data_IF_569066421278
#
_entry.id   IF_569066421278
#
_cell.length_a   1.000
_cell.length_b   1.000
_cell.length_c   1.000
_cell.angle_alpha   90.00
_cell.angle_beta   90.00
_cell.angle_gamma   90.00
#
_symmetry.space_group_name_H-M   'P 1'
#
loop_
_entity.id
_entity.type
_entity.pdbx_description
1 polymer ?
#
# COMPACT_ATOMS: atom_id res chain seq x y z
N UNK A 1 6.65 -29.21 -18.60
CA UNK A 1 7.07 -28.55 -18.01
C UNK A 1 8.65 -27.84 -17.76
N UNK A 2 9.16 -28.88 -17.98
CA UNK A 2 10.68 -28.73 -17.91
C UNK A 2 11.58 -28.13 -19.07
N UNK A 3 10.57 -29.47 -19.79
CA UNK A 3 11.14 -28.90 -21.78
C UNK A 3 10.59 -27.91 -22.41
N UNK A 4 9.51 -27.44 -21.51
CA UNK A 4 9.01 -26.29 -22.17
C UNK A 4 10.20 -24.83 -21.81
N UNK A 5 10.91 -25.54 -20.38
CA UNK A 5 11.38 -24.06 -20.09
C UNK A 5 12.90 -23.88 -20.11
N UNK A 6 13.63 -25.21 -20.46
CA UNK A 6 14.42 -25.64 -20.91
C UNK A 6 14.68 -26.40 -22.21
N UNK A 7 14.43 -26.08 -23.40
CA UNK A 7 14.68 -26.65 -24.54
C UNK A 7 15.75 -27.48 -25.01
N UNK A 8 16.87 -26.73 -24.49
CA UNK A 8 18.28 -27.50 -25.13
C UNK A 8 19.04 -27.92 -23.80
N UNK A 9 18.30 -27.74 -22.48
CA UNK A 9 19.21 -28.53 -21.62
C UNK A 9 18.27 -29.09 -20.19
N UNK A 10 17.17 -29.23 -20.92
CA UNK A 10 16.00 -30.11 -20.05
C UNK A 10 16.14 -31.98 -19.63
N UNK A 11 17.25 -32.37 -20.30
CA UNK A 11 18.08 -33.50 -19.70
C UNK A 11 18.77 -33.35 -18.77
N UNK A 12 19.36 -32.03 -18.61
CA UNK A 12 19.95 -31.95 -17.24
C UNK A 12 19.20 -31.76 -16.11
N UNK A 13 18.38 -31.44 -16.49
CA UNK A 13 17.31 -31.31 -15.10
C UNK A 13 16.32 -32.43 -15.06
N UNK A 14 16.46 -33.09 -15.61
CA UNK A 14 15.74 -34.49 -15.82
C UNK A 14 16.53 -35.44 -15.17
N UNK A 15 18.25 -35.30 -15.13
CA UNK A 15 19.34 -36.17 -14.49
C UNK A 15 19.23 -35.74 -13.42
N UNK A 16 19.21 -34.29 -12.68
CA UNK A 16 19.01 -34.09 -11.56
C UNK A 16 19.08 -34.48 -10.34
N UNK A 17 19.68 -34.69 -9.36
CA UNK A 17 19.13 -35.59 -7.81
C UNK A 17 18.33 -34.76 -7.54
N UNK A 18 18.09 -33.32 -7.70
CA UNK A 18 16.53 -32.73 -7.62
C UNK A 18 15.26 -32.53 -8.24
N UNK A 19 15.84 -33.44 -9.53
CA UNK A 19 14.67 -33.60 -10.31
C UNK A 19 12.96 -33.77 -10.13
N UNK A 20 12.42 -34.17 -9.34
CA UNK A 20 11.32 -34.46 -8.90
C UNK A 20 11.15 -32.94 -7.93
N UNK A 21 11.88 -32.11 -7.62
CA UNK A 21 11.55 -31.35 -7.12
C UNK A 21 11.49 -29.93 -7.59
N UNK A 22 12.42 -29.76 -8.45
CA UNK A 22 12.77 -28.95 -9.97
C UNK A 22 11.20 -28.94 -10.70
N UNK A 23 10.83 -30.01 -10.91
CA UNK A 23 9.30 -30.37 -12.26
C UNK A 23 8.30 -30.01 -11.07
N UNK A 24 8.06 -30.16 -10.15
CA UNK A 24 6.98 -29.65 -9.48
C UNK A 24 6.80 -27.89 -8.92
N UNK A 25 8.23 -27.63 -8.50
CA UNK A 25 7.86 -26.44 -8.52
C UNK A 25 7.89 -25.60 -9.74
N UNK A 26 8.58 -26.38 -10.81
CA UNK A 26 8.22 -25.37 -12.05
C UNK A 26 6.99 -25.63 -12.71
N UNK A 27 5.94 -26.83 -12.13
CA UNK A 27 4.74 -26.64 -12.98
C UNK A 27 4.05 -25.42 -11.76
N UNK A 28 4.03 -25.90 -10.14
CA UNK A 28 3.25 -24.75 -9.69
C UNK A 28 3.53 -23.31 -9.75
N UNK A 29 5.19 -22.88 -10.76
CA UNK A 29 4.90 -21.86 -10.95
C UNK A 29 4.57 -21.82 -12.30
N UNK A 30 3.72 -22.43 -13.09
CA UNK A 30 2.66 -22.60 -14.51
C UNK A 30 1.16 -21.92 -13.71
N UNK A 31 1.05 -22.80 -12.67
CA UNK A 31 -0.31 -22.75 -12.19
C UNK A 31 -0.64 -21.65 -11.52
N UNK A 32 0.41 -20.89 -10.75
CA UNK A 32 0.22 -19.78 -10.46
C UNK A 32 0.29 -18.33 -11.33
N UNK A 33 0.75 -18.76 -12.79
CA UNK A 33 0.87 -17.36 -13.36
C UNK A 33 2.01 -17.12 -13.41
N UNK A 34 3.35 -17.74 -13.43
CA UNK A 34 4.44 -16.67 -13.61
C UNK A 34 4.40 -16.84 -14.94
N UNK A 35 5.06 -15.81 -15.69
CA UNK A 35 5.80 -15.96 -17.22
C UNK A 35 6.99 -16.68 -17.00
N UNK A 36 7.11 -17.60 -18.50
CA UNK A 36 7.90 -18.37 -19.09
C UNK A 36 9.45 -17.93 -18.06
N UNK A 37 9.83 -16.26 -18.70
CA UNK A 37 10.92 -16.15 -18.53
C UNK A 37 11.48 -16.52 -16.68
N UNK A 38 10.30 -14.91 -15.51
CA UNK A 38 10.81 -15.61 -14.64
C UNK A 38 10.69 -17.12 -14.00
N UNK A 39 9.67 -17.98 -14.57
CA UNK A 39 9.69 -19.34 -13.99
C UNK A 39 11.21 -19.82 -14.24
N UNK A 40 11.64 -19.92 -15.27
CA UNK A 40 12.88 -20.47 -16.23
C UNK A 40 13.97 -19.25 -14.89
N UNK A 41 14.19 -18.69 -14.91
CA UNK A 41 14.69 -18.34 -13.51
C UNK A 41 15.15 -18.67 -12.09
N UNK A 42 13.39 -18.31 -11.93
CA UNK A 42 13.53 -19.50 -10.58
C UNK A 42 13.75 -20.82 -10.55
N UNK A 43 13.66 -21.77 -11.98
CA UNK A 43 13.90 -22.94 -11.57
C UNK A 43 14.97 -23.52 -11.76
N UNK A 44 16.08 -22.50 -12.82
CA UNK A 44 17.64 -22.06 -13.02
C UNK A 44 18.45 -22.02 -11.52
N UNK A 45 17.88 -21.07 -10.49
CA UNK A 45 18.24 -20.73 -9.16
C UNK A 45 18.47 -21.43 -7.85
N UNK A 46 16.98 -21.86 -8.37
CA UNK A 46 16.57 -22.95 -7.26
C UNK A 46 17.56 -24.46 -7.35
N UNK A 47 17.68 -24.57 -9.00
CA UNK A 47 18.41 -25.69 -8.83
C UNK A 47 20.01 -25.50 -8.22
N UNK A 48 20.49 -24.04 -8.81
CA UNK A 48 21.86 -23.46 -8.15
C UNK A 48 21.93 -23.60 -6.39
N UNK A 49 20.91 -23.42 -5.83
CA UNK A 49 20.66 -23.49 -4.59
C UNK A 49 20.97 -25.24 -4.20
N UNK A 50 20.14 -26.22 -4.72
CA UNK A 50 20.15 -27.29 -4.22
C UNK A 50 21.28 -27.89 -4.57
N UNK A 51 22.36 -27.58 -5.96
CA UNK A 51 23.05 -28.45 -6.16
C UNK A 51 24.33 -27.60 -5.04
N UNK A 52 23.88 -26.33 -4.95
CA UNK A 52 25.22 -25.98 -3.98
C UNK A 52 25.28 -26.20 -2.83
N UNK A 53 24.16 -26.74 -2.01
CA UNK A 53 24.20 -27.42 -0.66
C UNK A 53 24.17 -28.55 -0.42
N UNK A 54 24.04 -29.17 -1.71
CA UNK A 54 24.69 -31.05 -1.90
C UNK A 54 23.99 -32.16 -1.13
N UNK A 55 23.01 -31.30 -0.45
CA UNK A 55 21.95 -32.80 0.27
C UNK A 55 20.67 -32.67 0.10
N UNK A 56 19.60 -33.71 -0.16
CA UNK A 56 18.81 -33.95 -0.31
C UNK A 56 17.66 -32.86 0.51
N UNK A 57 16.70 -32.42 -0.11
CA UNK A 57 15.80 -31.65 0.65
C UNK A 57 14.82 -32.61 0.99
N UNK A 58 14.46 -32.48 2.70
CA UNK A 58 13.81 -33.06 3.19
C UNK A 58 12.08 -32.78 3.65
N UNK A 59 11.76 -33.91 3.61
CA UNK A 59 10.07 -33.67 3.15
C UNK A 59 9.23 -32.80 3.88
N UNK A 60 9.79 -31.95 4.93
CA UNK A 60 9.58 -30.64 5.17
C UNK A 60 10.67 -30.00 5.61
N UNK A 61 10.07 -28.84 5.44
CA UNK A 61 11.77 -28.22 5.94
C UNK A 61 11.35 -26.70 6.83
N UNK A 62 11.66 -26.58 7.63
CA UNK A 62 11.09 -25.18 8.55
C UNK A 62 12.30 -24.05 7.84
N UNK A 63 11.66 -22.45 8.69
CA UNK A 63 12.07 -20.96 7.92
C UNK A 63 13.73 -20.91 7.90
N UNK A 64 14.29 -21.29 8.85
CA UNK A 64 15.83 -21.21 8.86
C UNK A 64 16.61 -22.42 8.02
N UNK A 65 15.85 -23.84 7.61
CA UNK A 65 16.67 -23.95 6.64
C UNK A 65 16.16 -24.24 5.24
N UNK A 66 14.68 -22.83 4.95
CA UNK A 66 14.74 -22.53 3.71
C UNK A 66 15.83 -21.16 3.62
N UNK A 67 16.23 -20.49 4.52
CA UNK A 67 16.96 -19.36 4.61
C UNK A 67 18.26 -19.83 4.34
N UNK A 68 19.06 -21.21 5.11
CA UNK A 68 20.13 -21.74 5.01
C UNK A 68 20.16 -22.33 3.49
N UNK A 69 19.54 -22.76 2.76
CA UNK A 69 19.57 -23.28 1.32
C UNK A 69 20.12 -22.05 0.52
N UNK A 70 19.75 -20.99 1.13
CA UNK A 70 20.17 -19.92 0.13
C UNK A 70 21.09 -18.91 0.79
N UNK A 71 21.74 -19.15 1.55
CA UNK A 71 22.18 -18.16 2.95
C UNK A 71 24.11 -18.17 2.51
N UNK A 72 24.60 -19.71 1.55
CA UNK A 72 25.97 -19.75 1.28
C UNK A 72 26.13 -19.54 -0.19
N UNK A 73 25.13 -19.10 -0.80
CA UNK A 73 25.25 -18.60 -2.08
C UNK A 73 26.18 -16.90 -2.86
N UNK A 74 27.05 -16.78 -3.61
CA UNK A 74 27.59 -15.68 -3.86
C UNK A 74 27.12 -14.47 -3.62
N UNK A 75 25.83 -14.00 -4.12
CA UNK A 75 24.98 -13.24 -4.37
C UNK A 75 23.73 -13.68 -3.85
N UNK A 76 23.46 -13.81 -2.53
CA UNK A 76 22.16 -13.80 -1.51
C UNK A 76 20.91 -12.64 -1.90
N UNK A 77 21.74 -11.89 -2.77
CA UNK A 77 20.62 -10.79 -3.28
C UNK A 77 19.67 -11.10 -4.31
N UNK A 78 20.14 -11.60 -5.59
CA UNK A 78 20.00 -12.64 -6.82
C UNK A 78 18.99 -13.41 -6.50
N UNK A 79 19.34 -14.30 -5.14
CA UNK A 79 17.57 -15.58 -5.34
C UNK A 79 17.13 -15.26 -4.10
N UNK A 80 17.07 -13.88 -3.53
CA UNK A 80 15.88 -13.10 -2.97
C UNK A 80 14.54 -13.61 -2.96
N UNK A 81 14.29 -13.67 -4.87
CA UNK A 81 12.72 -13.83 -5.00
C UNK A 81 12.45 -15.40 -5.44
N UNK A 82 13.32 -15.81 -5.67
CA UNK A 82 13.48 -16.92 -5.97
C UNK A 82 13.17 -17.81 -5.01
N UNK A 83 14.06 -17.34 -3.42
CA UNK A 83 13.44 -18.22 -2.03
C UNK A 83 11.82 -17.51 -1.60
N UNK A 84 12.44 -16.42 -1.83
CA UNK A 84 9.99 -16.02 -1.70
C UNK A 84 9.17 -17.27 -2.15
N UNK A 85 9.54 -17.30 -3.82
CA UNK A 85 8.82 -18.11 -4.41
C UNK A 85 8.84 -19.92 -3.97
N UNK A 86 9.76 -20.05 -3.56
CA UNK A 86 10.03 -21.64 -3.31
C UNK A 86 9.21 -21.80 -1.79
N UNK A 87 9.53 -20.63 -0.41
CA UNK A 87 8.69 -20.73 0.43
C UNK A 87 7.40 -20.78 0.00
N UNK A 88 6.57 -20.15 -0.96
CA UNK A 88 5.67 -20.26 -1.22
C UNK A 88 4.67 -21.24 -1.67
N UNK A 89 5.66 -22.02 -2.23
CA UNK A 89 5.40 -23.06 -2.95
C UNK A 89 5.62 -24.41 -2.00
N UNK A 90 6.63 -24.13 -0.74
CA UNK A 90 6.22 -25.20 0.09
C UNK A 90 5.07 -24.85 1.28
N UNK A 91 5.12 -23.32 0.99
CA UNK A 91 3.57 -23.46 2.01
C UNK A 91 2.21 -23.85 1.60
N UNK A 92 1.89 -23.81 0.05
CA UNK A 92 1.49 -24.77 -0.42
C UNK A 92 1.08 -25.69 -0.47
N UNK A 93 2.34 -26.24 -0.78
CA UNK A 93 2.03 -28.27 -0.58
C UNK A 93 2.47 -28.39 1.39
N UNK A 94 2.07 -28.01 1.91
CA UNK A 94 2.25 -28.06 3.52
C UNK A 94 3.66 -28.50 3.86
N UNK A 95 4.20 -28.08 3.13
CA UNK A 95 5.84 -28.74 3.22
C UNK A 95 6.80 -27.62 4.02
N UNK A 96 6.54 -26.34 4.14
CA UNK A 96 7.20 -25.50 5.35
C UNK A 96 6.46 -25.93 6.66
N UNK A 97 7.48 -25.74 7.44
CA UNK A 97 7.04 -26.09 8.86
C UNK A 97 6.55 -24.73 9.37
N UNK A 98 5.89 -24.50 10.16
CA UNK A 98 4.87 -23.56 10.72
C UNK A 98 5.66 -23.24 11.90
N UNK A 99 7.10 -21.78 12.21
CA UNK A 99 7.17 -22.18 13.34
C UNK A 99 6.48 -21.45 14.47
N UNK A 100 6.85 -22.12 15.52
CA UNK A 100 5.99 -21.54 16.92
C UNK A 100 7.04 -20.05 16.91
N UNK A 101 5.51 -19.40 17.25
CA UNK A 101 5.43 -17.77 17.18
C UNK A 101 6.54 -17.61 18.22
N UNK A 102 8.49 -17.36 18.25
CA UNK A 102 9.49 -17.53 19.59
C UNK A 102 9.68 -15.95 19.70
N UNK A 103 8.62 -15.17 19.13
CA UNK A 103 9.00 -13.51 19.28
C UNK A 103 8.63 -13.12 20.61
N UNK A 104 9.79 -12.41 21.19
CA UNK A 104 8.90 -12.19 22.62
C UNK A 104 7.81 -11.20 22.27
N UNK A 105 6.81 -11.63 23.25
CA UNK A 105 5.83 -11.54 24.23
C UNK A 105 4.33 -11.43 22.90
N UNK A 106 4.57 -12.94 22.18
CA UNK A 106 3.96 -13.00 20.97
C UNK A 106 2.42 -13.83 21.70
N UNK A 107 2.31 -14.14 23.03
CA UNK A 107 0.90 -14.70 23.42
C UNK A 107 0.33 -13.37 23.71
N UNK A 108 1.15 -12.37 24.34
CA UNK A 108 0.24 -11.34 24.62
C UNK A 108 0.26 -10.12 23.49
N UNK A 109 0.80 -10.15 22.43
CA UNK A 109 0.41 -9.86 20.92
C UNK A 109 -0.97 -9.99 20.35
N UNK A 110 -0.82 -11.87 19.87
CA UNK A 110 -2.18 -12.34 20.19
C UNK A 110 -3.69 -12.09 20.90
N UNK A 111 -2.90 -11.78 22.11
CA UNK A 111 -4.09 -11.40 22.98
C UNK A 111 -4.57 -10.07 22.81
N UNK A 112 -3.76 -9.03 22.52
CA UNK A 112 -4.05 -7.87 22.38
C UNK A 112 -4.87 -7.78 20.93
N UNK A 113 -3.92 -8.36 19.85
CA UNK A 113 -4.44 -8.85 17.94
C UNK A 113 -6.04 -8.86 18.27
N UNK A 114 -6.43 -9.82 19.26
CA UNK A 114 -7.94 -10.66 19.25
C UNK A 114 -8.85 -9.38 20.04
N UNK A 115 -8.76 -8.62 20.90
CA UNK A 115 -9.17 -7.45 21.64
C UNK A 115 -9.33 -6.36 20.25
N UNK A 116 -8.03 -5.95 19.80
CA UNK A 116 -8.69 -4.91 18.77
C UNK A 116 -9.95 -5.37 17.91
N UNK A 117 -10.03 -6.62 17.41
CA UNK A 117 -10.73 -7.43 16.01
C UNK A 117 -12.06 -7.71 16.40
N UNK A 118 -12.20 -8.66 18.33
CA UNK A 118 -13.64 -8.89 18.77
C UNK A 118 -14.38 -7.63 19.34
N UNK A 119 -13.60 -6.89 20.51
CA UNK A 119 -14.07 -6.28 21.10
C UNK A 119 -14.12 -4.69 20.47
N UNK A 120 -12.90 -4.32 19.77
CA UNK A 120 -12.96 -2.91 19.15
C UNK A 120 -13.63 -2.53 17.88
N UNK A 121 -13.78 -3.89 17.42
CA UNK A 121 -14.49 -4.08 15.66
C UNK A 121 -13.40 -3.51 14.66
N UNK A 122 -12.37 -3.28 14.88
CA UNK A 122 -11.18 -2.48 13.94
C UNK A 122 -11.18 -3.58 12.69
N UNK A 123 -10.64 -2.61 11.67
CA UNK A 123 -10.13 -3.58 10.53
C UNK A 123 -8.82 -3.93 10.26
N UNK A 124 -8.10 -5.17 9.52
CA UNK A 124 -7.01 -5.70 9.81
C UNK A 124 -6.02 -4.86 9.26
N UNK A 125 -6.29 -3.98 8.44
CA UNK A 125 -5.43 -2.62 8.17
C UNK A 125 -5.01 -1.97 9.28
N UNK A 126 -5.96 -1.97 10.09
CA UNK A 126 -5.75 -0.85 11.44
C UNK A 126 -5.20 -1.69 12.65
N UNK A 127 -5.18 -3.05 12.57
CA UNK A 127 -4.86 -3.95 13.39
C UNK A 127 -3.52 -4.64 13.51
N UNK A 128 -3.25 -4.27 12.39
CA UNK A 128 -1.80 -4.59 11.76
C UNK A 128 -0.50 -3.32 11.93
N UNK A 129 -1.32 -1.98 12.23
CA UNK A 129 -0.81 -1.18 12.27
C UNK A 129 -0.40 -0.88 13.65
N UNK A 130 -1.35 -1.74 14.25
CA UNK A 130 -1.27 -1.55 15.83
C UNK A 130 -0.27 -2.29 16.06
N UNK A 131 -0.10 -3.82 15.73
CA UNK A 131 0.59 -4.67 16.39
C UNK A 131 2.00 -4.10 15.78
N UNK A 132 2.03 -3.87 14.37
CA UNK A 132 3.75 -3.15 13.85
C UNK A 132 4.15 -2.03 14.89
N UNK A 133 3.14 -1.26 15.71
CA UNK A 133 3.69 -0.21 16.09
C UNK A 133 3.82 -0.69 17.81
N UNK A 134 3.37 -1.77 17.99
CA UNK A 134 3.65 -2.43 19.52
C UNK A 134 4.42 -3.12 19.70
N UNK A 135 5.02 -4.02 18.17
CA UNK A 135 6.47 -4.57 18.11
C UNK A 135 7.91 -3.82 18.59
N UNK A 136 7.56 -3.04 17.52
CA UNK A 136 8.89 -1.68 17.27
C UNK A 136 9.10 -1.16 18.64
N UNK A 137 7.81 -0.97 19.43
CA UNK A 137 8.05 -0.32 21.02
C UNK A 137 8.38 -1.33 22.16
N UNK A 138 8.14 -2.62 22.01
CA UNK A 138 8.55 -3.94 22.27
C UNK A 138 10.03 -4.17 22.30
N UNK A 139 10.22 -4.32 21.04
CA UNK A 139 11.51 -4.85 20.69
C UNK A 139 12.85 -3.45 20.81
N UNK A 140 12.49 -1.96 21.03
CA UNK A 140 13.48 -1.23 21.73
C UNK A 140 13.52 -1.19 23.15
N UNK A 141 11.72 -1.23 23.75
CA UNK A 141 11.72 -0.88 25.20
C UNK A 141 12.26 -2.14 26.16
N UNK A 142 11.93 -3.38 25.67
CA UNK A 142 12.41 -4.39 26.21
C UNK A 142 13.22 -5.56 25.32
N UNK A 143 14.27 -5.19 25.54
CA UNK A 143 15.52 -5.56 24.91
C UNK A 143 15.72 -7.35 25.66
N UNK A 144 16.00 -8.44 25.16
CA UNK A 144 16.15 -9.74 25.32
C UNK A 144 14.89 -10.38 26.09
N UNK A 145 13.93 -9.98 25.69
CA UNK A 145 12.45 -10.51 25.94
C UNK A 145 11.92 -9.94 27.50
N UNK A 146 12.42 -9.21 28.27
CA UNK A 146 11.90 -8.98 29.76
C UNK A 146 10.45 -8.89 29.43
N UNK A 147 10.01 -9.16 30.84
CA UNK A 147 8.30 -9.39 30.86
C UNK A 147 8.06 -7.93 30.82
N UNK A 148 6.53 -7.64 30.33
CA UNK A 148 6.04 -6.35 30.08
C UNK A 148 5.54 -5.60 31.51
N UNK A 149 5.57 -6.38 32.28
CA UNK A 149 5.99 -5.91 33.64
C UNK A 149 7.00 -5.00 34.13
N UNK A 150 8.19 -5.13 33.20
CA UNK A 150 9.79 -4.33 33.79
C UNK A 150 9.45 -3.01 32.89
N UNK A 151 8.29 -2.67 32.08
CA UNK A 151 7.93 -1.18 31.32
C UNK A 151 8.01 -0.08 32.19
N UNK A 152 8.77 0.89 32.12
CA UNK A 152 8.96 1.88 32.78
C UNK A 152 8.44 3.39 32.16
N UNK A 153 8.13 4.69 32.62
CA UNK A 153 7.85 5.54 32.17
C UNK A 153 8.94 5.95 31.35
N UNK A 154 10.03 5.94 31.89
CA UNK A 154 11.70 6.10 31.63
C UNK A 154 11.68 5.34 29.97
N UNK A 155 11.40 4.46 29.56
CA UNK A 155 11.43 3.54 28.42
C UNK A 155 10.28 4.22 27.52
N UNK A 156 9.25 4.43 28.00
CA UNK A 156 8.06 4.54 26.92
C UNK A 156 8.71 6.44 26.84
N UNK A 157 9.55 7.01 27.32
CA UNK A 157 9.27 8.41 26.88
C UNK A 157 11.05 8.40 26.43
N UNK A 158 11.73 7.60 26.49
CA UNK A 158 13.39 7.63 25.54
C UNK A 158 12.55 7.43 24.10
N UNK A 159 11.43 6.30 24.20
CA UNK A 159 11.48 5.58 22.83
C UNK A 159 10.43 6.53 22.02
N UNK A 160 9.68 7.83 22.55
CA UNK A 160 9.80 8.49 22.52
C UNK A 160 9.92 9.56 21.68
N UNK A 161 10.92 10.19 22.54
CA UNK A 161 11.82 10.79 21.83
C UNK A 161 12.88 10.31 20.50
N UNK A 162 12.78 9.13 20.69
CA UNK A 162 14.21 8.47 19.59
C UNK A 162 12.84 8.27 18.32
N UNK A 163 11.31 8.01 18.42
CA UNK A 163 10.82 7.68 17.44
C UNK A 163 9.94 9.05 17.02
N UNK A 164 10.19 9.93 17.58
CA UNK A 164 9.93 11.26 17.11
C UNK A 164 10.82 12.13 16.31
N UNK A 165 12.42 11.80 16.35
CA UNK A 165 12.99 12.62 15.39
C UNK A 165 13.18 11.80 14.33
N UNK A 166 12.45 10.90 14.24
CA UNK A 166 12.61 9.59 12.84
C UNK A 166 10.96 9.78 12.22
N UNK A 167 10.40 10.47 12.54
CA UNK A 167 8.53 10.33 11.91
C UNK A 167 8.28 12.22 12.25
N UNK A 168 7.06 12.03 11.51
CA UNK A 168 6.71 13.44 11.19
C UNK A 168 5.50 14.03 12.68
N UNK A 169 4.95 15.18 13.05
CA UNK A 169 4.50 15.19 14.09
C UNK A 169 3.09 14.17 14.02
N UNK A 170 2.43 14.74 12.78
CA UNK A 170 1.23 13.94 12.77
C UNK A 170 1.49 12.66 12.66
N UNK A 171 2.30 11.38 12.37
CA UNK A 171 2.70 9.79 12.32
C UNK A 171 2.90 10.06 13.83
N UNK A 172 3.68 10.43 14.48
CA UNK A 172 3.83 10.48 15.70
C UNK A 172 2.60 10.82 16.85
N UNK A 173 1.86 11.45 16.89
CA UNK A 173 0.25 11.52 16.96
C UNK A 173 -0.23 10.24 17.09
N UNK A 174 -0.53 9.44 15.79
CA UNK A 174 -1.01 8.19 15.64
C UNK A 174 -0.38 7.34 16.06
N UNK A 175 1.20 6.81 16.39
CA UNK A 175 2.25 6.28 17.08
C UNK A 175 2.04 6.29 18.58
N UNK A 176 1.42 7.62 19.22
CA UNK A 176 0.78 7.45 20.77
C UNK A 176 -0.35 6.95 20.55
N UNK A 177 -0.71 7.35 19.68
CA UNK A 177 -2.53 7.15 20.05
C UNK A 177 -2.52 5.01 20.11
N UNK A 178 -1.83 4.63 19.36
CA UNK A 178 -1.78 3.08 19.21
C UNK A 178 -0.99 2.84 20.35
N UNK A 179 -0.31 3.55 20.73
CA UNK A 179 0.51 2.65 21.99
C UNK A 179 -0.27 2.76 23.40
N UNK A 180 -1.00 3.93 23.43
CA UNK A 180 -1.74 4.25 24.60
C UNK A 180 -2.99 2.93 24.92
N UNK A 181 -3.25 2.69 23.52
CA UNK A 181 -4.23 1.50 23.36
C UNK A 181 -3.41 0.41 23.87
N UNK A 182 -2.53 -0.03 23.44
CA UNK A 182 -1.72 -1.09 24.02
C UNK A 182 -1.53 -1.10 25.50
N UNK A 183 -0.96 -0.40 25.95
CA UNK A 183 -0.77 0.22 27.32
C UNK A 183 -2.13 0.36 28.13
N UNK A 184 -3.06 0.56 28.06
CA UNK A 184 -4.30 0.16 28.59
C UNK A 184 -4.90 -1.43 28.62
N UNK A 185 -4.78 -2.09 27.41
CA UNK A 185 -5.03 -3.12 27.43
C UNK A 185 -3.98 -4.07 28.31
N UNK A 186 -2.32 -3.40 28.29
CA UNK A 186 -2.02 -4.17 29.41
C UNK A 186 -2.19 -4.03 30.77
N UNK A 187 -2.94 -2.60 30.93
CA UNK A 187 -3.13 -2.46 32.56
C UNK A 187 -4.28 -3.31 32.74
N UNK A 188 -5.13 -3.49 31.98
CA UNK A 188 -6.54 -3.82 32.09
C UNK A 188 -6.91 -5.63 32.33
N UNK A 189 -5.42 -6.50 31.51
CA UNK A 189 -5.25 -7.32 32.05
C UNK A 189 -4.11 -7.64 32.79
N UNK A 190 -3.94 -7.04 33.49
CA UNK A 190 -2.87 -7.25 34.53
C UNK A 190 -1.37 -7.56 34.72
N UNK A 191 -1.59 -7.15 33.38
CA UNK A 191 0.30 -7.45 33.07
C UNK A 191 1.13 -6.01 33.61
N UNK A 192 0.44 -5.03 33.74
CA UNK A 192 1.28 -3.68 34.37
C UNK A 192 0.35 -3.29 35.59
N UNK A 193 1.12 -3.26 36.50
CA UNK A 193 0.75 -2.79 38.13
C UNK A 193 0.16 -1.51 37.77
N UNK A 194 0.54 -0.45 36.99
CA UNK A 194 -0.03 0.61 37.07
C UNK A 194 0.00 0.81 35.66
N UNK A 195 -0.90 1.95 35.41
CA UNK A 195 -1.34 2.61 34.02
C UNK A 195 -0.49 3.44 33.50
N UNK A 196 0.42 2.95 32.17
CA UNK A 196 1.96 3.88 31.95
C UNK A 196 1.09 4.40 30.50
N UNK A 197 -0.22 4.98 29.99
CA UNK A 197 -0.74 5.30 28.85
C UNK A 197 -0.83 6.83 29.40
N UNK A 198 -0.83 7.34 29.88
CA UNK A 198 -0.39 8.77 29.92
C UNK A 198 0.62 9.63 29.47
N UNK A 199 0.59 9.43 28.49
CA UNK A 199 2.10 9.59 27.36
C UNK A 199 1.83 11.27 26.34
N UNK A 200 2.74 12.16 27.20
CA UNK A 200 2.27 13.98 25.83
C UNK A 200 2.16 13.12 24.62
N UNK A 201 1.33 13.96 23.94
CA UNK A 201 1.16 14.24 22.25
C UNK A 201 1.60 15.45 21.41
N UNK A 202 1.93 15.09 20.57
CA UNK A 202 2.31 16.35 19.89
C UNK A 202 1.25 16.99 19.26
N UNK A 203 1.37 18.56 19.75
CA UNK A 203 0.06 19.07 18.96
C UNK A 203 -0.03 19.06 17.70
N UNK A 204 -0.59 19.23 16.73
CA UNK A 204 -0.80 18.85 15.44
C UNK A 204 -2.23 19.40 15.31
N UNK A 205 -1.98 20.61 14.40
CA UNK A 205 -3.46 21.71 14.16
C UNK A 205 -3.68 21.37 12.64
N UNK A 206 -5.04 20.80 12.74
CA UNK A 206 -5.71 20.13 11.25
C UNK A 206 -5.57 21.83 10.08
N UNK A 207 -5.38 20.75 9.04
CA UNK A 207 -5.10 21.09 8.15
C UNK A 207 -3.44 22.42 7.76
N UNK A 208 -2.35 21.77 8.90
CA UNK A 208 -1.01 22.74 8.88
C UNK A 208 -1.11 22.76 7.68
N UNK A 209 -0.99 21.96 6.49
CA UNK A 209 -0.27 21.95 5.68
C UNK A 209 -1.63 21.81 3.94
N UNK A 210 -1.86 22.31 3.03
CA UNK A 210 -2.64 22.46 2.17
C UNK A 210 -2.54 20.62 1.23
N UNK A 211 -3.34 20.24 0.84
CA UNK A 211 -3.83 19.21 0.06
C UNK A 211 -2.55 19.76 -1.33
N UNK A 212 -1.79 18.78 -1.25
CA UNK A 212 -1.12 18.23 -2.39
C UNK A 212 -1.37 17.90 -3.72
N UNK A 213 -2.10 18.78 -4.44
CA UNK A 213 -2.56 18.78 -5.45
C UNK A 213 -1.88 19.18 -6.91
N UNK A 214 -1.55 18.31 -7.73
CA UNK A 214 -0.93 18.62 -8.96
C UNK A 214 -1.34 19.55 -9.73
N UNK A 215 -1.39 20.44 -10.57
CA UNK A 215 -1.87 21.79 -11.61
C UNK A 215 -2.13 20.32 -12.48
N UNK A 216 -3.41 20.91 -13.52
CA UNK A 216 -3.65 19.52 -14.10
C UNK A 216 -2.99 19.57 -15.47
N UNK A 217 -2.26 20.54 -16.00
CA UNK A 217 -1.27 20.13 -16.61
C UNK A 217 -0.54 19.28 -16.42
N UNK A 218 0.13 19.18 -15.53
CA UNK A 218 1.20 18.02 -14.78
C UNK A 218 0.72 16.81 -14.83
N UNK A 219 -0.82 16.50 -14.32
CA UNK A 219 -1.43 15.24 -14.60
C UNK A 219 -1.63 15.08 -15.79
N UNK A 220 -2.09 15.99 -17.09
CA UNK A 220 -2.10 15.54 -18.17
C UNK A 220 -0.73 14.72 -18.97
N UNK A 221 0.32 15.68 -18.24
CA UNK A 221 1.48 15.09 -18.98
C UNK A 221 2.14 14.15 -18.03
N UNK A 222 1.81 14.04 -17.29
CA UNK A 222 2.17 12.53 -16.42
C UNK A 222 1.58 11.69 -17.57
N UNK A 223 0.23 11.31 -17.35
CA UNK A 223 -0.88 10.14 -18.14
C UNK A 223 -0.01 9.92 -19.89
N UNK A 224 0.28 11.19 -20.27
CA UNK A 224 1.05 11.11 -21.69
C UNK A 224 2.00 10.36 -21.87
N UNK A 225 2.82 10.66 -20.87
CA UNK A 225 4.59 9.80 -20.46
C UNK A 225 3.99 8.75 -20.36
N UNK A 226 3.65 8.11 -20.52
CA UNK A 226 3.23 6.58 -19.77
C UNK A 226 2.66 5.72 -21.28
N UNK A 227 3.92 4.91 -21.55
CA UNK A 227 4.08 4.36 -22.71
C UNK A 227 2.49 3.24 -22.82
N UNK A 228 2.44 3.02 -24.11
CA UNK A 228 1.09 1.98 -23.67
C UNK A 228 1.75 0.68 -25.02
N UNK A 229 2.70 0.57 -25.30
CA UNK A 229 2.83 -0.72 -26.33
C UNK A 229 3.10 -1.89 -25.76
N UNK A 230 2.99 -1.79 -24.16
CA UNK A 230 3.09 -2.80 -23.57
C UNK A 230 1.97 -3.50 -22.50
N UNK A 231 1.59 -4.50 -21.95
CA UNK A 231 0.26 -4.76 -21.35
C UNK A 231 0.63 -3.72 -19.71
N UNK A 232 2.00 -3.30 -19.33
CA UNK A 232 1.78 -3.24 -17.78
C UNK A 232 1.44 -1.63 -18.15
N UNK A 233 1.91 -0.97 -19.49
CA UNK A 233 1.88 0.70 -19.94
C UNK A 233 0.19 0.38 -19.72
N UNK A 234 -0.63 -0.18 -20.57
CA UNK A 234 -1.88 0.15 -20.55
C UNK A 234 -2.92 -0.04 -19.26
N UNK A 235 -2.06 -1.65 -18.02
CA UNK A 235 -2.56 -1.25 -17.20
C UNK A 235 -2.58 0.34 -16.04
N UNK A 236 -1.36 0.65 -16.04
CA UNK A 236 -1.29 1.73 -15.40
C UNK A 236 -1.38 3.18 -15.55
N UNK A 237 -1.42 2.97 -17.12
CA UNK A 237 -2.56 4.44 -17.71
C UNK A 237 -4.13 4.45 -17.18
N UNK A 238 -4.26 3.10 -17.45
CA UNK A 238 -5.78 3.02 -16.94
C UNK A 238 -5.85 2.87 -15.43
N UNK A 239 -5.25 2.49 -14.49
CA UNK A 239 -4.99 2.55 -13.74
C UNK A 239 -5.28 4.64 -12.89
N UNK A 240 -3.91 5.15 -13.34
CA UNK A 240 -3.98 6.12 -12.78
C UNK A 240 -4.84 7.21 -13.48
N UNK A 241 -5.58 7.20 -15.00
CA UNK A 241 -6.58 7.94 -15.56
C UNK A 241 -7.84 7.72 -14.89
N UNK A 242 -8.48 6.25 -14.17
CA UNK A 242 -9.12 6.52 -13.25
C UNK A 242 -9.11 7.04 -12.17
N UNK A 243 -7.97 7.16 -11.43
CA UNK A 243 -7.73 8.49 -10.40
C UNK A 243 -7.58 9.35 -10.55
N UNK A 244 -7.20 10.00 -11.67
CA UNK A 244 -7.33 11.38 -11.79
C UNK A 244 -8.05 12.18 -12.55
N UNK A 245 -9.31 11.51 -13.21
CA UNK A 245 -10.51 11.84 -13.77
C UNK A 245 -12.14 11.25 -13.06
N UNK A 246 -11.51 10.56 -11.83
CA UNK A 246 -12.70 9.76 -11.14
C UNK A 246 -12.02 9.88 -9.58
N UNK A 247 -11.41 11.05 -9.24
CA UNK A 247 -10.67 10.67 -7.66
C UNK A 247 -10.55 9.49 -7.54
N UNK A 248 -10.65 8.47 -7.84
CA UNK A 248 -10.56 7.51 -6.58
C UNK A 248 -9.35 7.09 -5.75
N UNK A 249 -10.03 6.62 -4.64
CA UNK A 249 -8.63 5.81 -3.68
C UNK A 249 -7.34 5.07 -4.88
N UNK A 250 -6.23 4.17 -4.29
CA UNK A 250 -5.20 3.31 -4.57
C UNK A 250 -6.12 2.33 -4.17
N UNK A 251 -6.91 1.88 -3.01
CA UNK A 251 -7.83 0.59 -2.56
C UNK A 251 -8.97 0.91 -3.30
N UNK A 252 -9.53 1.73 -3.37
CA UNK A 252 -11.19 1.78 -4.62
C UNK A 252 -10.51 0.97 -6.18
N UNK A 253 -9.92 2.11 -6.65
CA UNK A 253 -8.95 1.49 -8.12
C UNK A 253 -8.80 0.02 -8.16
N UNK A 254 -8.06 -0.36 -7.16
CA UNK A 254 -7.49 -1.87 -7.05
C UNK A 254 -8.91 -2.98 -6.56
N UNK A 255 -9.36 -2.83 -6.24
CA UNK A 255 -10.70 -3.77 -5.72
C UNK A 255 -11.90 -3.31 -6.70
N UNK A 256 -11.61 -2.62 -8.33
CA UNK A 256 -12.78 -2.77 -8.94
C UNK A 256 -12.90 -4.25 -9.80
N UNK A 257 -13.79 -4.69 -9.80
CA UNK A 257 -14.22 -5.39 -10.25
C UNK A 257 -14.86 -5.76 -11.67
N UNK A 258 -15.07 -6.49 -12.76
CA UNK A 258 -15.58 -6.36 -14.40
C UNK A 258 -16.82 -6.35 -14.32
N UNK A 259 -17.74 -6.67 -12.96
CA UNK A 259 -19.14 -6.59 -13.19
C UNK A 259 -19.65 -4.98 -12.01
N UNK A 260 -18.00 -4.14 -12.06
CA UNK A 260 -18.48 -3.11 -11.33
C UNK A 260 -18.88 -2.25 -12.54
N UNK A 261 -18.37 -2.10 -13.67
CA UNK A 261 -18.62 -1.44 -14.91
C UNK A 261 -19.87 -2.13 -15.36
N UNK A 262 -20.84 -1.01 -15.73
CA UNK A 262 -22.23 -1.42 -16.53
C UNK A 262 -21.76 -0.36 -18.00
N UNK A 263 -21.86 -0.99 -19.01
CA UNK A 263 -21.48 -1.15 -20.17
C UNK A 263 -22.14 -0.10 -21.22
N UNK A 264 -23.35 -0.73 -20.62
CA UNK A 264 -25.27 -0.11 -21.29
C UNK A 264 -25.16 1.41 -20.66
N UNK A 265 -25.33 1.26 -19.50
CA UNK A 265 -25.46 3.03 -18.93
C UNK A 265 -24.41 3.65 -18.64
N UNK A 266 -22.83 3.18 -18.94
CA UNK A 266 -22.23 4.10 -19.27
C UNK A 266 -21.73 4.37 -17.47
N UNK A 267 -21.54 3.53 -16.06
CA UNK A 267 -21.26 3.39 -14.95
C UNK A 267 -20.76 2.81 -14.36
N UNK A 268 -19.91 3.05 -13.44
CA UNK A 268 -19.46 2.58 -12.69
C UNK A 268 -19.41 2.38 -11.03
N UNK A 269 -19.52 1.18 -10.49
CA UNK A 269 -20.14 1.12 -9.29
C UNK A 269 -18.68 0.63 -8.36
N UNK A 270 -18.09 2.04 -7.62
CA UNK A 270 -17.62 1.51 -6.65
C UNK A 270 -17.41 1.54 -5.09
N UNK A 271 -16.85 0.43 -4.68
CA UNK A 271 -17.11 -0.26 -3.08
C UNK A 271 -16.57 1.10 -2.44
N UNK A 272 -16.93 1.88 -1.48
CA UNK A 272 -15.94 2.81 -0.61
C UNK A 272 -16.04 1.84 0.53
N UNK A 273 -14.16 1.37 1.05
CA UNK A 273 -14.16 0.42 1.77
C UNK A 273 -14.42 0.80 3.35
N UNK A 274 -13.94 2.38 3.36
CA UNK A 274 -13.58 3.02 4.22
C UNK A 274 -15.15 3.78 5.08
N UNK A 275 -15.91 4.16 4.23
CA UNK A 275 -17.14 4.79 4.28
C UNK A 275 -18.51 3.41 4.52
N UNK A 276 -17.95 2.81 3.60
CA UNK A 276 -19.17 0.91 3.56
C UNK A 276 -20.37 1.62 2.96
N UNK A 277 -20.01 2.41 2.03
CA UNK A 277 -21.31 2.76 1.08
C UNK A 277 -20.87 2.28 -0.88
N UNK A 278 -21.90 2.16 -1.43
CA UNK A 278 -21.67 2.49 -3.12
C UNK A 278 -21.57 3.62 -3.45
N UNK A 279 -21.22 3.88 -3.98
CA UNK A 279 -20.80 5.46 -5.38
C UNK A 279 -21.15 4.92 -6.83
N UNK A 280 -22.06 5.36 -7.51
CA UNK A 280 -22.27 4.89 -8.77
C UNK A 280 -21.58 6.49 -9.29
N UNK A 281 -20.63 6.13 -10.15
CA UNK A 281 -19.81 7.54 -11.00
C UNK A 281 -20.24 7.17 -12.86
N UNK A 282 -21.13 8.31 -13.41
CA UNK A 282 -21.07 8.14 -14.61
C UNK A 282 -19.68 8.27 -15.46
N UNK A 283 -19.40 7.38 -16.04
CA UNK A 283 -18.28 7.29 -17.03
C UNK A 283 -17.76 7.78 -18.52
N UNK A 284 -17.21 8.66 -18.74
CA UNK A 284 -17.18 8.80 -20.34
C UNK A 284 -16.97 8.12 -21.12
N UNK A 285 -17.74 8.13 -22.39
CA UNK A 285 -17.05 7.08 -23.51
C UNK A 285 -15.51 7.28 -23.45
N UNK A 286 -14.74 7.15 -23.81
CA UNK A 286 -12.90 8.04 -23.53
C UNK A 286 -12.82 7.00 -22.62
N UNK A 287 -13.25 6.93 -21.69
CA UNK A 287 -12.59 6.32 -20.31
C UNK A 287 -13.39 4.49 -20.66
N UNK A 288 -14.40 4.36 -20.53
CA UNK A 288 -15.03 3.12 -21.42
C UNK A 288 -13.78 2.44 -21.94
N UNK A 289 -13.83 3.12 -23.72
CA UNK A 289 -12.80 2.66 -24.54
C UNK A 289 -11.02 2.58 -23.96
N UNK A 290 -10.49 2.96 -23.12
CA UNK A 290 -9.39 3.29 -22.27
C UNK A 290 -9.75 1.47 -21.73
N UNK A 291 -10.48 1.17 -20.75
CA UNK A 291 -10.86 0.50 -20.08
C UNK A 291 -11.40 -0.75 -20.68
N UNK A 292 -11.78 -0.67 -22.24
CA UNK A 292 -12.04 -2.18 -22.99
C UNK A 292 -10.02 -1.98 -23.63
N UNK A 293 -9.58 -0.93 -24.05
CA UNK A 293 -8.05 -1.40 -24.34
C UNK A 293 -7.36 -2.05 -23.27
N UNK A 294 -7.23 -1.91 -22.45
CA UNK A 294 -6.77 -2.36 -21.40
C UNK A 294 -7.03 -3.77 -20.79
N UNK A 295 -8.37 -3.98 -21.46
CA UNK A 295 -8.75 -5.56 -21.07
C UNK A 295 -8.60 -6.46 -22.25
N UNK A 296 -8.16 -5.97 -23.28
CA UNK A 296 -7.68 -6.90 -24.65
C UNK A 296 -6.22 -6.96 -24.73
N UNK A 297 -5.66 -5.56 -24.47
CA UNK A 297 -4.09 -5.44 -24.46
C UNK A 297 -3.07 -5.75 -23.24
N UNK A 298 -3.69 -5.72 -21.90
CA UNK A 298 -3.04 -4.96 -20.67
C UNK A 298 -3.45 -6.18 -19.72
N UNK A 299 -4.69 -6.39 -19.77
CA UNK A 299 -5.36 -7.78 -18.56
C UNK A 299 -4.47 -8.82 -18.96
N UNK A 300 -3.85 -9.43 -18.11
CA UNK A 300 -3.52 -11.11 -18.05
C UNK A 300 -4.78 -12.48 -18.51
N UNK A 301 -4.49 -13.16 -19.16
CA UNK A 301 -5.86 -13.67 -19.67
C UNK A 301 -6.14 -14.42 -17.60
N UNK A 302 -7.59 -14.51 -17.05
CA UNK A 302 -7.94 -15.16 -15.80
C UNK A 302 -9.34 -14.85 -15.99
N UNK A 303 -10.41 -15.92 -14.74
CA UNK A 303 -11.23 -16.13 -14.73
C UNK A 303 -11.64 -15.23 -13.62
N UNK A 304 -10.55 -14.79 -13.01
CA UNK A 304 -11.09 -13.76 -11.55
C UNK A 304 -11.18 -12.82 -12.08
N UNK A 305 -12.41 -12.02 -11.25
CA UNK A 305 -13.27 -10.88 -10.87
C UNK A 305 -13.18 -9.51 -11.31
N UNK A 306 -11.22 -9.44 -10.44
CA UNK A 306 -10.72 -8.26 -10.32
C UNK A 306 -10.50 -7.57 -11.66
N UNK A 307 -10.77 -6.01 -11.61
CA UNK A 307 -10.69 -5.51 -12.86
C UNK A 307 -8.92 -5.24 -13.57
N UNK A 308 -8.23 -5.06 -12.07
CA UNK A 308 -6.44 -4.85 -12.25
C UNK A 308 -6.33 -6.29 -11.77
N UNK A 309 -5.40 -6.81 -12.70
CA UNK A 309 -4.40 -7.89 -12.30
C UNK A 309 -2.92 -7.82 -12.06
N UNK A 310 -2.14 -8.20 -11.07
CA UNK A 310 -0.74 -8.13 -11.46
C UNK A 310 -0.24 -8.79 -12.88
N UNK A 311 0.58 -8.24 -13.53
CA UNK A 311 1.21 -8.18 -15.02
C UNK A 311 2.23 -9.10 -14.48
N UNK A 312 3.21 -9.36 -13.62
CA UNK A 312 4.18 -10.51 -13.33
C UNK A 312 3.58 -11.77 -11.94
N UNK A 313 3.67 -12.90 -11.58
CA UNK A 313 3.88 -13.61 -11.41
C UNK A 313 4.44 -13.29 -9.49
N UNK A 314 3.39 -14.31 -8.80
CA UNK A 314 2.41 -14.70 -9.13
C UNK A 314 1.25 -14.04 -9.18
N UNK A 315 0.32 -14.42 -10.19
CA UNK A 315 -1.34 -14.19 -10.90
C UNK A 315 -1.89 -13.77 -9.54
N UNK A 316 -2.70 -12.76 -9.46
CA UNK A 316 -3.73 -12.17 -8.65
C UNK A 316 -4.26 -10.58 -8.67
N UNK A 317 -4.72 -10.48 -7.65
CA UNK A 317 -5.33 -9.21 -7.33
C UNK A 317 -4.36 -8.27 -7.28
N UNK A 318 -4.08 -7.05 -7.49
CA UNK A 318 -3.24 -5.86 -6.88
C UNK A 318 -3.68 -4.92 -5.42
N UNK A 319 -2.28 -5.35 -5.40
CA UNK A 319 -2.49 -4.65 -3.77
C UNK A 319 -2.22 -2.98 -3.91
N UNK A 320 -3.56 -1.95 -2.60
CA UNK A 320 -2.74 -0.64 -2.94
C UNK A 320 -1.62 0.06 -3.35
N UNK A 321 -0.71 -0.97 -2.06
CA UNK A 321 0.89 -0.15 -2.12
C UNK A 321 1.30 -0.37 -3.54
N UNK A 322 0.87 -1.44 -4.54
CA UNK A 322 1.26 -1.84 -6.47
C UNK A 322 1.07 -0.44 -6.86
N UNK A 323 -0.22 -0.10 -6.77
CA UNK A 323 -0.72 1.55 -7.39
C UNK A 323 0.45 3.24 -7.19
N UNK A 324 0.26 2.96 -5.38
CA UNK A 324 1.64 3.79 -5.24
C UNK A 324 2.89 3.66 -5.64
N UNK A 325 3.51 2.31 -5.68
CA UNK A 325 4.68 2.39 -6.51
C UNK A 325 4.66 2.22 -7.75
N UNK A 326 3.17 2.18 -8.37
CA UNK A 326 2.93 2.90 -10.07
C UNK A 326 3.27 3.65 -10.30
N UNK A 327 2.77 4.66 -9.85
CA UNK A 327 2.41 6.37 -9.76
C UNK A 327 4.00 6.90 -9.36
N UNK A 328 4.83 6.26 -8.30
CA UNK A 328 6.47 7.10 -7.91
C UNK A 328 7.11 6.43 -9.47
N UNK A 329 6.95 4.91 -9.52
CA UNK A 329 7.73 4.56 -10.59
C UNK A 329 7.26 5.20 -12.25
N UNK A 330 5.85 5.79 -12.87
CA UNK A 330 5.81 6.83 -13.20
C UNK A 330 6.18 7.73 -13.57
N UNK A 331 6.36 8.79 -12.17
CA UNK A 331 6.83 10.13 -11.81
C UNK A 331 7.59 9.96 -11.97
N UNK A 332 8.77 9.17 -11.79
CA UNK A 332 10.19 9.09 -12.21
C UNK A 332 10.78 9.02 -13.63
N UNK A 333 10.19 8.12 -14.22
CA UNK A 333 10.29 8.18 -15.38
C UNK A 333 9.71 8.94 -16.92
N UNK A 334 8.73 10.01 -16.05
CA UNK A 334 8.63 11.35 -16.70
C UNK A 334 9.32 12.24 -17.10
N UNK A 335 10.36 12.32 -16.00
CA UNK A 335 11.18 13.37 -16.16
C UNK A 335 10.64 14.87 -15.13
N UNK A 336 9.00 14.74 -14.75
CA UNK A 336 8.96 15.76 -14.25
C UNK A 336 9.42 15.68 -12.53
N UNK A 337 8.95 17.09 -11.93
CA UNK A 337 9.06 17.32 -10.86
C UNK A 337 7.95 16.93 -9.98
N UNK A 338 8.25 15.63 -9.59
CA UNK A 338 6.86 14.79 -8.70
C UNK A 338 7.43 14.44 -7.32
N UNK A 339 8.76 14.40 -7.46
CA UNK A 339 8.97 13.63 -5.82
C UNK A 339 8.31 13.96 -4.28
N UNK A 340 7.72 14.68 -4.34
CA UNK A 340 7.08 14.86 -2.97
C UNK A 340 5.49 14.96 -3.14
N UNK A 341 5.50 13.81 -4.04
CA UNK A 341 3.78 13.99 -4.66
C UNK A 341 3.41 12.24 -4.36
N UNK A 342 2.60 11.87 -4.11
CA UNK A 342 1.72 10.32 -4.24
C UNK A 342 0.66 10.51 -5.11
N UNK A 343 0.56 9.15 -5.27
CA UNK A 343 -0.97 8.35 -6.16
C UNK A 343 -2.04 9.19 -5.53
N UNK A 344 -2.17 9.73 -4.32
CA UNK A 344 -3.20 10.62 -3.71
C UNK A 344 -3.52 11.77 -4.00
N UNK A 345 -2.29 12.71 -4.88
CA UNK A 345 -2.17 13.87 -5.42
C UNK A 345 -3.07 14.09 -6.53
N UNK A 346 -3.01 12.89 -7.31
CA UNK A 346 -3.97 12.67 -8.81
C UNK A 346 -5.68 13.15 -8.01
N UNK A 347 -6.22 12.32 -6.96
CA UNK A 347 -7.53 12.43 -6.23
C UNK A 347 -7.40 14.32 -6.11
N UNK A 348 -6.77 14.23 -5.00
CA UNK A 348 -6.64 16.21 -4.84
C UNK A 348 -6.87 17.35 -5.92
N UNK A 349 -5.44 16.88 -7.15
CA UNK A 349 -6.04 17.51 -8.01
C UNK A 349 -7.67 16.95 -9.22
N UNK A 350 -8.02 16.10 -8.99
CA UNK A 350 -9.01 15.88 -9.36
C UNK A 350 -10.39 16.92 -8.68
N UNK A 351 -10.51 16.99 -7.83
CA UNK A 351 -11.02 18.51 -6.48
C UNK A 351 -10.71 18.82 -6.93
N UNK A 352 -9.99 19.98 -6.87
CA UNK A 352 -9.24 21.28 -7.47
C UNK A 352 -10.33 21.47 -8.73
N UNK A 353 -9.61 20.20 -9.56
CA UNK A 353 -10.26 20.65 -10.94
C UNK A 353 -12.02 20.96 -11.09
N UNK A 354 -12.69 20.08 -10.65
CA UNK A 354 -14.41 20.34 -10.37
C UNK A 354 -14.24 21.60 -9.77
N UNK A 355 -13.55 21.79 -8.55
CA UNK A 355 -13.35 23.23 -8.08
C UNK A 355 -13.70 24.67 -8.51
N UNK A 356 -12.59 24.34 -9.40
CA UNK A 356 -11.91 25.61 -10.50
C UNK A 356 -13.09 25.14 -12.00
N UNK A 357 -13.88 24.08 -11.72
CA UNK A 357 -14.51 24.58 -13.10
C UNK A 357 -16.06 24.65 -12.20
N UNK A 358 -16.53 25.37 -11.02
CA UNK A 358 -17.79 25.77 -10.47
C UNK A 358 -18.49 25.05 -9.35
N UNK A 359 -18.10 23.72 -9.62
CA UNK A 359 -18.89 22.63 -9.06
C UNK A 359 -18.82 22.96 -7.35
N UNK A 360 -20.12 22.84 -6.69
CA UNK A 360 -20.19 23.35 -5.19
C UNK A 360 -19.29 22.07 -4.61
N UNK A 361 -18.87 22.66 -3.38
CA UNK A 361 -18.33 21.57 -2.40
C UNK A 361 -19.12 20.65 -1.75
N UNK A 362 -20.02 20.54 -1.42
CA UNK A 362 -20.96 19.67 -1.51
C UNK A 362 -21.41 18.16 -2.34
N UNK A 363 -21.05 18.95 -3.96
CA UNK A 363 -21.38 17.64 -4.87
C UNK A 363 -19.63 17.23 -5.18
N UNK A 364 -18.78 18.09 -4.99
CA UNK A 364 -17.15 17.48 -4.91
C UNK A 364 -17.23 16.51 -3.80
N UNK A 365 -17.55 16.59 -2.80
CA UNK A 365 -17.64 15.81 -1.78
C UNK A 365 -18.37 14.51 -1.73
N UNK A 366 -19.35 14.61 -2.38
CA UNK A 366 -20.77 13.45 -2.76
C UNK A 366 -19.66 12.50 -3.62
N UNK A 367 -19.10 12.91 -4.95
CA UNK A 367 -18.66 12.04 -5.64
C UNK A 367 -17.10 11.62 -5.23
N UNK A 368 -16.55 12.65 -4.26
CA UNK A 368 -15.58 11.37 -3.45
C UNK A 368 -15.43 10.75 -2.58
N UNK A 369 -17.18 10.24 -1.90
CA UNK A 369 -17.18 10.22 -1.26
C UNK A 369 -16.69 10.34 0.00
N UNK A 370 -16.98 11.63 0.35
CA UNK A 370 -16.56 12.15 2.02
C UNK A 370 -17.68 12.13 2.95
N UNK A 371 -18.04 11.36 4.04
CA UNK A 371 -18.35 11.57 5.40
C UNK A 371 -18.96 12.56 5.71
N UNK A 372 -18.18 13.82 5.57
CA UNK A 372 -18.36 15.24 5.83
C UNK A 372 -17.87 15.92 5.40
N UNK A 373 -18.48 17.71 5.02
CA UNK A 373 -18.06 18.69 4.28
C UNK A 373 -16.55 19.04 4.85
N UNK A 374 -16.24 19.21 5.60
CA UNK A 374 -14.65 19.02 6.59
C UNK A 374 -13.89 18.69 5.25
N UNK A 375 -13.78 17.42 5.12
CA UNK A 375 -12.83 16.31 4.88
C UNK A 375 -12.93 17.37 3.01
N UNK A 376 -13.79 17.99 2.90
CA UNK A 376 -13.80 18.77 1.01
C UNK A 376 -13.59 19.74 1.20
N UNK A 377 -13.97 20.50 2.40
CA UNK A 377 -13.57 22.34 2.43
C UNK A 377 -12.03 22.40 2.79
N UNK A 378 -10.96 21.60 2.65
CA UNK A 378 -9.68 21.50 2.85
C UNK A 378 -9.26 21.99 1.35
N UNK A 379 -10.12 21.87 0.25
CA UNK A 379 -9.43 22.16 -1.27
C UNK A 379 -9.85 23.90 -1.56
N UNK A 380 -10.63 24.28 -0.61
CA UNK A 380 -11.01 25.89 -0.64
C UNK A 380 -9.96 26.92 -0.30
N UNK A 381 -9.08 26.21 0.33
CA UNK A 381 -7.58 27.15 0.94
C UNK A 381 -6.73 27.17 -0.11
N UNK A 382 -6.52 26.43 -1.12
CA UNK A 382 -6.00 26.23 -2.36
C UNK A 382 -6.49 27.26 -3.64
N UNK A 383 -7.95 27.79 -3.37
CA UNK A 383 -8.47 28.77 -4.06
C UNK A 383 -8.28 30.18 -3.62
N UNK A 384 -7.57 30.93 -3.74
CA UNK A 384 -6.81 32.22 -3.09
C UNK A 384 -7.43 33.55 -3.37
N UNK A 385 -7.65 33.66 -5.24
CA UNK A 385 -8.87 34.11 -5.25
C UNK A 385 -9.85 34.37 -5.02
N UNK A 386 -10.93 33.01 -5.31
CA UNK A 386 -12.21 33.03 -4.55
C UNK A 386 -11.73 33.55 -3.09
N UNK A 387 -11.17 33.41 -2.43
CA UNK A 387 -10.67 33.79 -0.63
C UNK A 387 -10.61 35.75 -0.94
N UNK A 388 -10.43 36.00 -2.11
CA UNK A 388 -9.94 37.03 -2.04
C UNK A 388 -11.28 38.29 -1.99
N UNK A 389 -11.89 37.74 -3.25
CA UNK A 389 -13.30 37.91 -3.48
C UNK A 389 -14.23 38.04 -2.28
N UNK A 390 -14.30 37.31 -1.23
CA UNK A 390 -15.01 37.14 -0.02
C UNK A 390 -13.82 37.97 1.04
N UNK A 391 -12.97 38.04 0.90
CA UNK A 391 -12.15 39.37 1.80
C UNK A 391 -13.00 40.99 1.99
N UNK A 392 -13.23 40.94 3.13
CA UNK A 392 -13.29 42.57 3.77
C UNK A 392 -12.80 43.37 3.10
N UNK A 393 -12.96 44.73 2.41
CA UNK A 393 -11.93 45.31 2.29
C UNK A 393 -10.89 45.85 3.40
N UNK A 394 -9.89 46.05 3.42
CA UNK A 394 -9.04 46.73 4.71
C UNK A 394 -9.48 48.16 5.07
N UNK A 395 -10.24 48.44 5.96
CA UNK A 395 -10.94 49.72 6.09
C UNK A 395 -9.40 50.74 5.70
N UNK A 396 -9.56 51.75 4.73
CA UNK A 396 -8.81 52.38 4.58
C UNK A 396 -8.24 53.18 5.33
N UNK A 397 -6.70 53.66 5.54
CA UNK A 397 -5.88 54.54 6.32
C UNK A 397 -6.66 55.98 5.93
N UNK A 398 -7.74 56.36 6.77
CA UNK A 398 -8.16 57.68 6.69
C UNK A 398 -7.26 58.63 6.55
N UNK A 399 -7.28 59.36 5.17
CA UNK A 399 -6.36 60.07 4.73
C UNK A 399 -6.35 61.24 5.99
N UNK A 400 -5.30 61.54 6.73
CA UNK A 400 -4.80 62.90 7.32
C UNK A 400 -5.62 63.92 7.15
N UNK A 401 -6.57 64.54 7.35
CA UNK A 401 -7.44 65.74 6.82
C UNK A 401 -6.32 66.81 7.34
N UNK A 402 -5.26 67.29 6.72
CA UNK A 402 -4.62 68.35 6.77
C UNK A 402 -5.45 69.63 7.27
N UNK A 403 -5.98 69.94 8.27
CA UNK A 403 -6.45 71.15 8.78
C UNK A 403 -5.09 72.43 8.41
N UNK A 404 -5.30 73.11 7.07
CA UNK A 404 -4.29 74.14 6.89
C UNK A 404 -5.12 75.30 8.21
N UNK A 405 -3.97 75.82 9.26
CA UNK A 405 -3.98 76.74 9.32
C UNK A 405 -4.49 78.06 8.43
N UNK A 406 -5.22 78.98 8.84
CA UNK A 406 -5.69 80.57 9.21
C UNK A 406 -5.58 81.10 10.11
#
# INVERSE_FOLDING_TARGET
MLEQLFPKYHRRYAASPHAKELRAFAHWLDEVGYGRDPAHDHVRRLREALDHKGSELHAHIDRAGLDGLFATLPDVALYRATRRAFGRYLEACGRLLAEPDRRPHAATLVAYEDQLRTVRGLSASTVAQHLATVQNFLHEALPNGSPISALTRECIDQHMVTTGRRISRQSLQHWVARLRSFLRFCHSSALLARPLDAIDTPRVYRDELPPRALPWSTVVALLRSIDRSDAVGWRDYTILHLMSHYGLRPCEAVSLRLDAIDWQAGTLRVAQRKTRSVLILPIADRTLRIIKRYLFEGRPGSERPELFLRARGPAGPMTHYAVCNIYQGRATRSGLDLQSTSAYSLRHSFAMRLLERGVGIKAIGDVLGHRGLESTCVYLRLQLDALRDVALPVPGVAAAVTRGAQ
#
